data_IF_164106115921
#
_entry.id   IF_164106115921
#
_cell.length_a   1.000
_cell.length_b   1.000
_cell.length_c   1.000
_cell.angle_alpha   90.00
_cell.angle_beta   90.00
_cell.angle_gamma   90.00
#
_symmetry.space_group_name_H-M   'P 1'
#
loop_
_entity.id
_entity.type
_entity.pdbx_description
1 polymer ?
#
# COMPACT_ATOMS: atom_id res chain seq x y z
N UNK A 1 -0.07 -0.27 -12.88
CA UNK A 1 0.04 -0.95 -11.40
C UNK A 1 -0.65 -0.41 -10.26
N UNK A 2 -1.12 -1.14 -8.99
CA UNK A 2 -1.63 -0.41 -8.07
C UNK A 2 -0.43 -0.49 -7.12
N UNK A 3 0.13 0.36 -5.93
CA UNK A 3 0.44 0.43 -4.79
C UNK A 3 -0.57 0.95 -3.24
N UNK A 4 -0.51 0.06 -2.41
CA UNK A 4 -1.21 -0.13 -1.43
C UNK A 4 -0.31 0.28 -0.20
N UNK A 5 -0.85 1.13 0.70
CA UNK A 5 0.01 1.41 1.58
C UNK A 5 -0.47 1.50 3.63
N UNK A 6 0.24 0.99 4.13
CA UNK A 6 -0.06 1.35 5.61
C UNK A 6 0.50 1.55 6.08
N UNK A 7 0.51 2.54 7.11
CA UNK A 7 1.73 3.03 7.94
C UNK A 7 1.49 2.91 9.28
N UNK A 8 2.59 2.39 10.39
CA UNK A 8 2.44 2.88 11.69
C UNK A 8 2.84 4.38 12.40
N UNK A 9 1.90 4.79 12.31
CA UNK A 9 2.37 6.39 12.99
C UNK A 9 3.36 6.09 14.21
N UNK A 10 3.26 5.86 14.94
CA UNK A 10 3.56 5.18 16.21
C UNK A 10 5.09 4.92 15.96
N UNK A 11 5.31 4.33 15.26
CA UNK A 11 7.08 3.83 15.07
C UNK A 11 7.17 4.70 13.52
N UNK A 12 6.68 5.10 13.06
CA UNK A 12 7.55 5.89 11.91
C UNK A 12 7.54 5.32 10.82
N UNK A 13 7.13 4.08 10.53
CA UNK A 13 7.76 2.84 9.97
C UNK A 13 6.24 3.06 8.78
N UNK A 14 6.21 2.41 7.59
CA UNK A 14 5.18 2.03 6.64
C UNK A 14 5.38 0.86 5.56
N UNK A 15 4.72 -0.15 5.49
CA UNK A 15 4.96 -0.98 4.33
C UNK A 15 3.85 -0.36 3.37
N UNK A 16 5.29 -0.94 1.98
CA UNK A 16 4.21 -0.71 0.85
C UNK A 16 3.85 -2.01 0.46
N UNK A 17 3.09 -2.48 -0.59
CA UNK A 17 2.87 -3.29 -1.30
C UNK A 17 2.12 -3.05 -2.68
N UNK A 18 3.41 -2.91 -3.76
CA UNK A 18 2.96 -3.05 -5.23
C UNK A 18 2.74 -4.17 -5.72
N UNK A 19 0.87 -4.00 -6.89
CA UNK A 19 0.52 -5.05 -7.25
C UNK A 19 0.43 -4.73 -8.63
N UNK A 20 0.86 -5.89 -9.57
CA UNK A 20 0.43 -5.42 -10.94
C UNK A 20 -0.67 -6.22 -11.46
N UNK A 21 -1.17 -6.19 -12.51
CA UNK A 21 -1.91 -6.95 -13.18
C UNK A 21 -1.98 -8.08 -13.82
N UNK A 22 -0.79 -8.71 -13.56
CA UNK A 22 -0.96 -9.96 -13.72
C UNK A 22 -0.48 -11.13 -12.55
N UNK A 23 -1.10 -10.21 -11.36
CA UNK A 23 -1.21 -10.44 -9.89
C UNK A 23 0.36 -10.98 -9.30
N UNK A 24 1.46 -10.55 -9.76
CA UNK A 24 2.67 -10.64 -9.32
C UNK A 24 2.43 -9.26 -8.39
N UNK A 25 2.66 -9.24 -7.02
CA UNK A 25 3.36 -7.83 -5.54
C UNK A 25 4.91 -8.15 -5.18
N UNK A 26 5.19 -6.79 -4.80
CA UNK A 26 6.27 -6.66 -4.21
C UNK A 26 5.89 -6.14 -2.68
N UNK A 27 6.86 -6.12 -1.61
CA UNK A 27 6.53 -5.89 -0.53
C UNK A 27 7.79 -4.90 -0.01
N UNK A 28 7.72 -4.03 0.84
CA UNK A 28 8.81 -3.87 1.45
C UNK A 28 8.42 -2.66 2.22
N UNK A 29 9.10 -2.64 3.50
CA UNK A 29 9.52 -2.03 4.83
C UNK A 29 10.16 -0.24 4.77
N UNK A 30 9.42 0.38 4.71
CA UNK A 30 10.32 2.17 5.33
C UNK A 30 10.60 2.36 6.53
N UNK A 31 11.24 2.64 7.20
CA UNK A 31 11.68 3.54 8.24
C UNK A 31 11.47 4.96 8.37
N UNK A 32 11.65 5.96 7.06
CA UNK A 32 10.78 7.14 6.46
C UNK A 32 10.69 6.98 5.53
N UNK A 33 9.90 8.26 4.82
CA UNK A 33 9.59 8.72 3.78
C UNK A 33 11.26 8.33 2.81
N UNK A 34 10.57 7.13 1.48
CA UNK A 34 11.80 7.04 0.32
C UNK A 34 12.98 5.95 1.35
N UNK A 35 13.37 6.29 2.28
CA UNK A 35 14.18 4.98 3.42
C UNK A 35 13.99 3.54 3.34
N UNK A 36 14.68 2.43 2.81
CA UNK A 36 13.87 1.43 2.19
C UNK A 36 14.29 0.92 4.07
N UNK A 37 13.72 0.55 4.83
CA UNK A 37 14.29 -0.59 5.56
C UNK A 37 14.75 -1.97 5.36
N UNK A 38 13.57 -2.88 4.71
CA UNK A 38 13.45 -4.21 4.41
C UNK A 38 12.63 -4.35 3.03
N UNK A 39 12.84 -5.31 2.05
CA UNK A 39 11.97 -5.80 1.41
C UNK A 39 11.75 -7.27 1.72
N UNK A 40 10.25 -7.32 1.65
CA UNK A 40 9.95 -8.72 2.42
C UNK A 40 8.67 -9.36 1.96
N UNK A 41 9.53 -10.11 0.83
CA UNK A 41 9.32 -10.97 -0.21
C UNK A 41 8.52 -11.95 0.41
N UNK A 42 8.33 -12.49 1.49
CA UNK A 42 7.69 -13.95 2.29
C UNK A 42 7.14 -13.21 3.67
N UNK A 43 5.97 -12.35 3.48
CA UNK A 43 5.63 -11.77 4.51
C UNK A 43 3.99 -12.51 4.61
N UNK A 44 3.88 -13.63 4.12
CA UNK A 44 2.55 -14.19 3.55
C UNK A 44 1.37 -13.86 3.25
N UNK A 45 1.62 -12.55 2.24
CA UNK A 45 0.91 -12.62 1.16
C UNK A 45 0.61 -13.08 -0.02
N UNK A 46 -0.67 -12.84 -0.49
CA UNK A 46 -0.94 -13.45 -1.35
C UNK A 46 -1.76 -12.57 -2.90
N UNK A 47 -1.30 -12.43 -3.43
CA UNK A 47 -2.31 -11.66 -4.37
C UNK A 47 -2.59 -12.47 -5.86
N UNK A 48 -4.09 -11.88 -6.28
CA UNK A 48 -4.29 -12.32 -7.64
C UNK A 48 -4.62 -10.97 -8.56
N UNK A 49 -4.32 -11.25 -9.73
CA UNK A 49 -4.76 -10.22 -10.92
C UNK A 49 -5.16 -10.53 -11.98
N UNK A 50 -5.93 -9.89 -12.89
CA UNK A 50 -7.06 -10.29 -14.21
C UNK A 50 -7.38 -8.85 -14.66
N UNK A 51 -6.74 -8.91 -15.73
CA UNK A 51 -7.05 -8.10 -16.98
C UNK A 51 -8.39 -8.25 -17.41
N UNK A 52 -9.15 -7.50 -17.72
CA UNK A 52 -10.20 -7.28 -18.59
C UNK A 52 -10.39 -6.99 -19.82
N UNK A 53 -11.57 -6.52 -20.49
CA UNK A 53 -11.39 -5.68 -21.61
C UNK A 53 -10.82 -4.20 -22.14
N UNK A 54 -11.80 -3.58 -20.28
CA UNK A 54 -11.28 -2.53 -20.38
C UNK A 54 -10.36 -2.07 -18.86
N UNK A 55 -9.41 -2.48 -18.51
CA UNK A 55 -8.76 -2.33 -17.16
C UNK A 55 -7.99 -3.88 -16.85
N UNK A 56 -8.42 -3.47 -15.07
CA UNK A 56 -7.52 -4.74 -14.65
C UNK A 56 -7.86 -4.55 -13.17
N UNK A 57 -8.09 -5.61 -12.47
CA UNK A 57 -8.17 -5.64 -11.22
C UNK A 57 -7.00 -6.37 -10.70
N UNK A 58 -6.71 -6.39 -9.07
CA UNK A 58 -5.60 -6.55 -8.15
C UNK A 58 -6.17 -6.26 -6.95
N UNK A 59 -6.11 -7.99 -6.26
CA UNK A 59 -6.15 -8.25 -4.59
C UNK A 59 -4.84 -8.71 -4.06
N UNK A 60 -5.11 -8.21 -2.97
CA UNK A 60 -3.86 -8.71 -1.82
C UNK A 60 -4.77 -9.05 -0.27
N UNK A 61 -4.38 -10.45 -0.19
CA UNK A 61 -4.65 -10.81 1.09
C UNK A 61 -2.99 -10.35 2.08
N UNK A 62 -3.26 -9.39 3.02
CA UNK A 62 -2.08 -9.50 3.88
C UNK A 62 -2.45 -9.94 5.37
N UNK A 63 -1.12 -10.67 5.71
CA UNK A 63 -1.56 -11.86 7.06
C UNK A 63 -1.75 -10.59 8.01
N UNK A 64 -3.10 -10.96 8.79
CA UNK A 64 -3.42 -9.81 10.02
C UNK A 64 -2.31 -10.21 11.03
N UNK A 65 -2.01 -11.32 11.64
CA UNK A 65 -1.11 -11.27 12.87
C UNK A 65 0.49 -10.68 12.42
N UNK A 66 0.87 -10.61 11.21
CA UNK A 66 2.01 -10.35 10.68
C UNK A 66 1.93 -8.59 10.75
N UNK A 67 0.41 -7.69 9.99
CA UNK A 67 0.16 -6.47 10.22
C UNK A 67 0.58 -6.13 11.82
N UNK A 68 0.01 -6.87 12.98
CA UNK A 68 -0.36 -6.50 14.21
C UNK A 68 1.23 -6.57 14.80
N UNK A 69 2.00 -7.64 14.51
CA UNK A 69 2.95 -7.69 15.22
C UNK A 69 4.03 -6.78 14.92
N UNK A 70 4.06 -6.62 12.98
CA UNK A 70 5.34 -5.41 12.75
C UNK A 70 4.85 -4.21 12.75
N UNK A 71 3.68 -3.74 12.51
CA UNK A 71 2.87 -2.32 11.93
C UNK A 71 2.02 -2.11 13.11
N UNK A 72 2.17 -2.54 14.30
CA UNK A 72 0.77 -2.36 14.91
C UNK A 72 -0.54 -2.20 14.37
N UNK A 73 -1.07 -2.58 13.82
CA UNK A 73 -1.83 -2.81 12.93
C UNK A 73 -3.66 -2.65 13.76
N UNK A 74 -3.94 -1.44 13.78
CA UNK A 74 -5.22 -0.95 14.89
C UNK A 74 -5.89 -0.15 14.28
N UNK A 75 -6.78 0.39 15.13
CA UNK A 75 -7.37 2.17 15.05
C UNK A 75 -6.22 3.31 14.74
N UNK A 76 -5.09 3.58 15.01
CA UNK A 76 -4.31 4.68 14.77
C UNK A 76 -3.89 4.04 13.09
N UNK A 77 -3.79 2.99 12.41
CA UNK A 77 -2.91 3.03 11.22
C UNK A 77 -3.41 3.36 10.46
N UNK A 78 -2.73 3.87 9.62
CA UNK A 78 -3.08 4.70 8.18
C UNK A 78 -3.20 4.06 6.72
N UNK A 79 -3.59 4.58 6.05
CA UNK A 79 -3.82 3.48 4.60
C UNK A 79 -3.87 4.83 3.57
N UNK A 80 -2.88 4.50 2.52
CA UNK A 80 -3.30 5.08 1.17
C UNK A 80 -3.32 3.97 0.24
N UNK A 81 -4.39 4.13 -1.05
CA UNK A 81 -3.99 3.08 -2.24
C UNK A 81 -3.61 4.34 -3.69
N UNK A 82 -3.01 3.98 -4.18
CA UNK A 82 -2.54 4.65 -5.55
C UNK A 82 -2.40 3.93 -6.82
N UNK A 83 -2.90 4.40 -7.77
CA UNK A 83 -2.34 4.09 -9.37
C UNK A 83 -1.45 4.65 -10.18
N UNK A 84 -0.93 4.16 -10.82
CA UNK A 84 0.30 4.38 -11.33
C UNK A 84 -0.38 3.66 -13.06
N UNK A 85 -0.90 4.69 -13.96
CA UNK A 85 -1.85 4.13 -15.25
C UNK A 85 -0.88 5.01 -16.58
N UNK A 86 -1.36 4.39 -17.57
CA UNK A 86 -1.04 4.90 -18.90
C UNK A 86 0.85 4.71 -19.20
N UNK A 87 1.80 4.03 -18.13
CA UNK A 87 2.73 4.11 -19.04
C UNK A 87 3.30 3.50 -20.56
N UNK A 88 4.43 4.70 -21.12
CA UNK A 88 5.06 5.18 -20.42
C UNK A 88 4.59 6.85 -20.36
N UNK A 89 3.41 6.98 -20.82
CA UNK A 89 2.99 8.45 -20.20
C UNK A 89 1.87 8.55 -19.40
N UNK A 90 2.58 8.58 -18.28
CA UNK A 90 2.31 7.81 -17.05
C UNK A 90 1.08 9.21 -15.90
N UNK A 91 -0.06 8.54 -15.23
CA UNK A 91 -0.94 8.86 -15.08
C UNK A 91 -1.14 8.85 -13.71
N UNK A 92 -1.64 9.26 -12.74
CA UNK A 92 -0.86 9.13 -10.89
C UNK A 92 -2.72 9.46 -10.39
N UNK A 93 -3.01 8.30 -10.00
CA UNK A 93 -4.78 8.70 -8.83
C UNK A 93 -4.04 8.06 -7.71
N UNK A 94 -4.71 8.69 -6.56
CA UNK A 94 -4.21 8.12 -4.82
C UNK A 94 -5.85 8.50 -4.61
N UNK A 95 -6.09 7.77 -3.10
CA UNK A 95 -6.96 7.59 -2.59
C UNK A 95 -7.04 8.82 -1.50
N UNK A 96 -6.14 9.53 -1.57
CA UNK A 96 -5.54 10.31 -0.12
C UNK A 96 -5.06 11.66 -1.01
N UNK A 97 -5.36 12.94 -0.30
CA UNK A 97 -5.07 14.24 -0.73
C UNK A 97 -3.46 14.50 -0.21
N UNK A 98 -2.46 14.16 -0.97
CA UNK A 98 -1.07 14.67 -0.79
C UNK A 98 -0.25 15.13 -0.73
N UNK A 99 -1.44 16.57 -1.37
CA UNK A 99 -1.09 18.19 -0.83
C UNK A 99 -0.31 18.26 -2.54
N UNK A 100 0.20 19.06 -2.93
CA UNK A 100 0.39 19.78 -4.26
C UNK A 100 2.33 19.33 -4.45
N UNK A 101 2.69 19.71 -5.57
CA UNK A 101 3.93 18.92 -6.20
C UNK A 101 3.75 18.02 -7.13
N UNK A 102 5.32 17.35 -7.17
CA UNK A 102 5.50 16.06 -7.74
C UNK A 102 4.64 14.96 -7.09
N UNK A 103 4.34 13.73 -8.45
CA UNK A 103 4.07 12.55 -7.95
C UNK A 103 5.12 11.73 -6.68
N UNK A 104 4.69 11.95 -5.52
CA UNK A 104 4.59 11.06 -4.65
C UNK A 104 4.49 10.73 -3.51
N UNK A 105 4.24 9.20 -3.46
CA UNK A 105 3.22 8.77 -2.63
C UNK A 105 3.61 8.10 -0.98
N UNK A 106 4.96 8.46 -1.25
CA UNK A 106 6.21 8.06 0.15
C UNK A 106 6.02 9.10 1.00
N UNK A 107 4.55 9.43 1.13
CA UNK A 107 4.15 10.36 2.58
C UNK A 107 2.85 9.74 3.19
N UNK A 108 3.30 9.42 4.08
CA UNK A 108 3.11 8.67 5.29
C UNK A 108 1.89 9.36 6.75
N UNK A 109 2.34 10.31 6.44
CA UNK A 109 1.73 11.70 6.99
C UNK A 109 0.44 12.03 6.41
N UNK A 110 0.11 12.21 5.10
CA UNK A 110 -0.85 12.51 4.66
C UNK A 110 -2.11 11.21 4.70
N UNK A 111 -1.35 9.76 4.86
CA UNK A 111 -2.36 8.12 3.87
C UNK A 111 -3.34 9.07 5.65
N UNK A 112 -5.25 8.28 5.41
CA UNK A 112 -6.02 8.71 6.29
C UNK A 112 -6.00 7.42 6.70
N UNK A 113 -6.76 8.05 8.49
CA UNK A 113 -7.85 6.95 8.83
C UNK A 113 -8.33 5.95 8.90
N UNK A 114 -8.40 5.05 8.98
CA UNK A 114 -9.52 3.79 8.63
C UNK A 114 -10.78 3.31 9.77
N UNK A 115 -11.32 2.78 9.73
CA UNK A 115 -12.87 2.22 10.54
C UNK A 115 -12.41 0.99 10.26
N UNK A 116 -11.96 0.04 11.38
CA UNK A 116 -12.35 -1.26 11.90
C UNK A 116 -13.51 -1.66 12.14
N UNK A 117 -14.48 -2.30 11.66
CA UNK A 117 -15.29 -2.86 11.82
C UNK A 117 -15.05 -4.56 12.29
N UNK A 118 -15.61 -5.04 13.53
CA UNK A 118 -15.52 -6.28 13.72
C UNK A 118 -16.79 -6.74 13.84
N UNK A 119 -17.37 -7.75 12.93
CA UNK A 119 -18.32 -8.88 13.00
C UNK A 119 -18.16 -9.49 14.48
N UNK A 120 -19.10 -9.54 15.21
CA UNK A 120 -19.15 -10.49 16.34
C UNK A 120 -19.47 -11.98 16.35
#
# INVERSE_FOLDING_TARGET
MAEFFLSDPARGIYLECNLSPNGAHWTCLFDSPRRVHSELPDIGARSEGSCVANGWCARVALPLAWLEKHLHFGTTTRMNAAFILNSPDQQFLTCVPLGRGEPDFHRPDCYSTHCRIKLA
#
